data_IF_380617348682
#
_entry.id   IF_380617348682
#
_cell.length_a   1.000
_cell.length_b   1.000
_cell.length_c   1.000
_cell.angle_alpha   90.00
_cell.angle_beta   90.00
_cell.angle_gamma   90.00
#
_symmetry.space_group_name_H-M   'P 1'
#
loop_
_entity.id
_entity.type
_entity.pdbx_description
1 polymer ?
#
# COMPACT_ATOMS: atom_id res chain seq x y z
N UNK A 1 -16.86 -16.04 1.62
CA UNK A 1 -15.85 -14.32 1.72
C UNK A 1 -14.29 -14.63 1.08
N UNK A 2 -14.08 -15.93 1.97
CA UNK A 2 -12.97 -16.38 2.29
C UNK A 2 -12.20 -16.52 0.31
N UNK A 3 -12.56 -16.54 -0.17
CA UNK A 3 -12.04 -16.85 -1.66
C UNK A 3 -12.13 -16.00 -2.62
N UNK A 4 -12.20 -14.74 -2.02
CA UNK A 4 -12.25 -13.33 -3.07
C UNK A 4 -11.61 -12.07 -2.79
N UNK A 5 -11.01 -11.62 -3.90
CA UNK A 5 -9.97 -10.42 -3.71
C UNK A 5 -10.79 -9.32 -3.04
N UNK A 6 -9.78 -8.56 -2.58
CA UNK A 6 -10.60 -7.61 -1.60
C UNK A 6 -11.27 -6.31 -2.92
N UNK A 7 -10.93 -6.35 -4.02
CA UNK A 7 -11.69 -5.60 -4.61
C UNK A 7 -12.85 -6.53 -5.74
N UNK A 8 -12.87 -7.54 -5.76
CA UNK A 8 -14.01 -8.44 -5.79
C UNK A 8 -15.06 -8.40 -5.09
N UNK A 9 -14.76 -8.62 -3.23
CA UNK A 9 -15.82 -8.04 -2.51
C UNK A 9 -16.07 -6.40 -2.75
N UNK A 10 -15.41 -5.65 -3.21
CA UNK A 10 -16.02 -4.22 -3.46
C UNK A 10 -16.82 -3.83 -4.51
N UNK A 11 -16.59 -4.47 -5.56
CA UNK A 11 -17.15 -4.48 -6.61
C UNK A 11 -18.77 -5.16 -6.23
N UNK A 12 -18.69 -6.48 -5.49
CA UNK A 12 -19.85 -6.97 -5.11
C UNK A 12 -20.83 -5.85 -4.52
N UNK A 13 -20.14 -5.44 -3.24
CA UNK A 13 -20.88 -4.09 -2.56
C UNK A 13 -21.35 -3.02 -3.68
N UNK A 14 -20.30 -2.73 -3.95
CA UNK A 14 -20.96 -1.63 -5.39
C UNK A 14 -22.27 -2.16 -6.12
N UNK A 15 -22.47 -3.24 -6.66
CA UNK A 15 -23.54 -3.79 -7.19
C UNK A 15 -25.02 -3.86 -6.32
N UNK A 16 -24.02 -4.47 -4.87
CA UNK A 16 -25.50 -4.36 -3.73
C UNK A 16 -26.04 -3.53 -3.91
N UNK A 17 -25.00 -1.70 -3.68
CA UNK A 17 -25.93 -0.70 -3.13
C UNK A 17 -26.41 -0.10 -4.51
N UNK A 18 -26.10 -0.76 -5.81
CA UNK A 18 -26.68 0.03 -6.95
C UNK A 18 -28.30 -0.51 -7.33
N UNK A 19 -28.13 -1.88 -6.73
CA UNK A 19 -29.33 -3.02 -7.10
C UNK A 19 -30.98 -2.20 -6.91
N UNK A 20 -31.31 -1.46 -6.10
CA UNK A 20 -32.53 -0.43 -5.76
C UNK A 20 -32.59 0.66 -6.86
N UNK A 21 -31.53 1.22 -7.50
CA UNK A 21 -31.25 1.93 -8.48
C UNK A 21 -31.14 3.33 -7.24
N UNK A 22 -30.68 4.01 -6.77
CA UNK A 22 -30.57 4.67 -5.77
C UNK A 22 -30.34 6.29 -6.78
N UNK A 23 -30.74 7.46 -5.89
CA UNK A 23 -30.61 8.43 -6.70
C UNK A 23 -29.13 9.27 -6.36
N UNK A 24 -28.54 8.75 -4.77
CA UNK A 24 -27.34 9.45 -4.10
C UNK A 24 -26.87 8.18 -3.37
N UNK A 25 -25.43 7.62 -4.14
CA UNK A 25 -24.58 6.70 -3.04
C UNK A 25 -23.46 7.16 -2.45
N UNK A 26 -22.94 6.68 -1.38
CA UNK A 26 -22.06 7.10 -0.77
C UNK A 26 -21.26 5.72 -0.04
N UNK A 27 -19.15 6.60 -0.99
CA UNK A 27 -18.14 5.54 -1.03
C UNK A 27 -17.54 6.19 0.22
N UNK A 28 -17.38 5.35 1.83
CA UNK A 28 -16.78 5.74 2.25
C UNK A 28 -15.62 5.47 2.29
N UNK A 29 -14.39 5.66 2.26
CA UNK A 29 -12.96 5.13 2.05
C UNK A 29 -12.98 3.79 0.90
N UNK A 30 -13.71 3.82 -0.23
CA UNK A 30 -13.57 2.06 -0.76
C UNK A 30 -12.67 1.51 -0.79
N UNK A 31 -11.29 2.14 -1.36
CA UNK A 31 -10.41 1.75 -1.48
C UNK A 31 -9.16 1.27 -0.69
N UNK A 32 -9.17 2.06 0.54
CA UNK A 32 -8.26 2.17 1.46
C UNK A 32 -7.71 0.68 1.92
N UNK A 33 -8.46 -0.75 1.35
CA UNK A 33 -7.46 -2.09 1.90
C UNK A 33 -7.25 -2.52 0.61
N UNK A 34 -6.90 -2.00 -0.99
CA UNK A 34 -6.59 -2.02 -1.78
C UNK A 34 -5.03 -1.55 -2.64
N UNK A 35 -4.81 -2.59 -3.43
CA UNK A 35 -3.39 -2.07 -4.00
C UNK A 35 -3.69 -1.73 -4.95
N UNK A 36 -2.53 -0.59 -5.85
CA UNK A 36 -2.92 0.63 -6.75
C UNK A 36 -3.75 0.08 -7.62
N UNK A 37 -3.33 -0.94 -8.09
CA UNK A 37 -3.56 -1.57 -10.07
C UNK A 37 -5.31 -1.90 -9.38
N UNK A 38 -5.60 -3.07 -8.35
CA UNK A 38 -6.91 -3.35 -7.89
C UNK A 38 -7.81 -1.73 -7.60
N UNK A 39 -7.35 -0.94 -7.30
CA UNK A 39 -7.60 -0.08 -7.01
C UNK A 39 -8.14 1.15 -7.96
N UNK A 40 -7.55 1.08 -9.05
CA UNK A 40 -7.28 1.88 -10.27
C UNK A 40 -8.38 1.00 -10.97
N UNK A 41 -8.73 -0.27 -11.31
CA UNK A 41 -10.34 -0.67 -11.72
C UNK A 41 -11.53 -0.92 -11.08
N UNK A 42 -11.19 -0.75 -9.77
CA UNK A 42 -12.22 -0.47 -8.84
C UNK A 42 -12.78 0.93 -9.31
N UNK A 43 -11.97 2.53 -9.09
CA UNK A 43 -12.70 3.64 -9.33
C UNK A 43 -13.08 3.71 -10.76
N UNK A 44 -12.46 2.97 -11.24
CA UNK A 44 -13.12 2.92 -13.14
C UNK A 44 -14.40 2.39 -13.27
N UNK A 45 -14.61 1.55 -12.38
CA UNK A 45 -16.06 0.31 -12.17
C UNK A 45 -17.06 1.57 -11.64
N UNK A 46 -16.85 2.42 -10.39
CA UNK A 46 -17.49 2.68 -9.71
C UNK A 46 -17.73 3.73 -10.73
N UNK A 47 -16.98 4.64 -11.24
CA UNK A 47 -17.12 5.59 -12.17
C UNK A 47 -17.91 5.80 -13.44
N UNK A 48 -17.91 4.38 -13.32
CA UNK A 48 -18.99 3.67 -14.73
C UNK A 48 -20.44 3.62 -14.36
N UNK A 49 -20.20 3.00 -13.35
CA UNK A 49 -21.76 2.92 -12.74
C UNK A 49 -22.42 3.95 -12.62
N UNK A 50 -21.75 5.16 -11.82
CA UNK A 50 -22.45 5.93 -11.75
C UNK A 50 -22.59 6.97 -12.49
N UNK A 51 -22.09 7.31 -13.80
CA UNK A 51 -22.47 7.87 -14.75
C UNK A 51 -23.49 6.80 -15.59
N UNK A 52 -23.24 5.83 -15.76
CA UNK A 52 -24.43 4.98 -16.78
C UNK A 52 -25.65 5.25 -16.15
N UNK A 53 -26.24 5.20 -15.02
CA UNK A 53 -26.92 4.81 -13.76
C UNK A 53 -27.68 6.68 -13.59
N UNK A 54 -26.79 7.44 -13.79
CA UNK A 54 -26.97 8.90 -13.40
C UNK A 54 -27.07 9.21 -11.45
N UNK A 55 -26.07 8.38 -11.78
CA UNK A 55 -26.57 8.76 -9.92
C UNK A 55 -26.05 9.55 -9.26
N UNK A 56 -26.20 10.30 -8.40
CA UNK A 56 -25.17 10.85 -7.71
C UNK A 56 -24.19 10.69 -6.57
N UNK A 57 -22.88 10.84 -6.81
CA UNK A 57 -22.33 10.61 -6.09
C UNK A 57 -21.26 11.40 -4.37
N UNK A 58 -21.31 11.11 -3.38
CA UNK A 58 -20.20 11.54 -1.94
C UNK A 58 -18.92 10.36 -2.16
N UNK A 59 -17.83 10.48 -2.35
CA UNK A 59 -16.42 10.42 -2.31
C UNK A 59 -16.01 10.26 -0.76
N UNK A 60 -15.77 9.86 -0.01
CA UNK A 60 -15.05 10.41 1.39
C UNK A 60 -13.57 9.61 1.29
N UNK A 61 -12.53 10.68 0.92
CA UNK A 61 -11.40 9.73 1.13
C UNK A 61 -10.45 10.52 1.65
N UNK A 62 -9.23 10.21 2.40
CA UNK A 62 -7.85 10.65 2.93
C UNK A 62 -6.85 10.95 1.34
N UNK A 63 -7.02 10.05 0.25
CA UNK A 63 -6.09 9.93 -0.75
C UNK A 63 -6.44 11.01 -1.92
N UNK A 64 -5.62 11.68 -1.96
CA UNK A 64 -5.74 13.20 -3.01
C UNK A 64 -5.41 12.45 -4.30
N UNK A 65 -4.79 11.25 -5.01
CA UNK A 65 -4.76 10.83 -6.26
C UNK A 65 -6.47 10.18 -6.38
N UNK A 66 -7.03 9.65 -5.51
CA UNK A 66 -8.27 9.31 -6.36
C UNK A 66 -9.22 10.36 -6.34
N UNK A 67 -9.44 11.41 -5.75
CA UNK A 67 -10.16 12.63 -5.95
C UNK A 67 -9.91 13.58 -7.12
N UNK A 68 -8.99 13.54 -7.39
CA UNK A 68 -8.46 13.90 -8.81
C UNK A 68 -9.26 13.12 -9.72
N UNK A 69 -9.55 12.05 -9.58
CA UNK A 69 -10.12 11.34 -10.46
C UNK A 69 -11.55 10.84 -10.68
N UNK A 70 -11.92 10.86 -9.66
CA UNK A 70 -13.55 10.71 -9.03
C UNK A 70 -14.98 12.09 -9.37
N UNK A 71 -13.88 13.04 -8.41
CA UNK A 71 -14.97 14.04 -8.14
C UNK A 71 -14.78 15.27 -8.92
N UNK A 72 -16.21 15.59 -9.26
CA UNK A 72 -16.66 17.60 -10.02
C UNK A 72 -15.89 17.94 -9.27
N UNK A 73 -16.41 18.11 -8.07
CA UNK A 73 -15.77 19.25 -7.01
C UNK A 73 -15.11 18.53 -5.39
N UNK A 74 -14.69 19.08 -4.90
CA UNK A 74 -13.53 18.78 -3.65
C UNK A 74 -14.18 19.89 -2.36
N UNK A 75 -14.45 19.22 -1.74
CA UNK A 75 -14.79 19.89 -0.16
C UNK A 75 -13.92 19.35 0.49
N UNK A 76 -12.75 20.22 1.77
CA UNK A 76 -12.21 20.17 2.64
C UNK A 76 -12.56 19.74 3.81
N UNK A 77 -12.00 19.16 4.76
CA UNK A 77 -13.09 19.47 6.30
C UNK A 77 -11.60 19.36 7.04
N UNK A 78 -12.37 19.84 8.00
CA UNK A 78 -10.90 19.82 9.44
C UNK A 78 -11.91 20.08 10.77
N UNK A 79 -10.96 19.07 11.50
CA UNK A 79 -12.40 18.81 12.79
C UNK A 79 -14.24 19.15 12.58
N UNK A 80 -14.10 18.64 11.62
CA UNK A 80 -15.82 19.00 11.59
C UNK A 80 -16.27 20.18 11.18
N UNK A 81 -15.28 21.07 10.23
CA UNK A 81 -15.57 22.63 10.21
C UNK A 81 -15.14 22.59 8.44
N UNK A 82 -15.89 22.87 7.38
CA UNK A 82 -15.31 23.42 6.57
C UNK A 82 -14.18 24.23 5.99
N UNK A 83 -13.39 23.87 5.03
CA UNK A 83 -12.38 24.66 5.07
C UNK A 83 -12.15 25.47 3.75
N UNK A 84 -12.62 24.57 3.17
CA UNK A 84 -12.46 25.01 0.92
C UNK A 84 -13.42 24.28 0.03
N UNK A 85 -13.96 24.99 -0.71
CA UNK A 85 -14.90 24.33 -1.77
C UNK A 85 -14.03 24.54 -3.03
N UNK A 86 -13.60 23.78 -3.84
CA UNK A 86 -13.69 23.96 -5.38
C UNK A 86 -13.75 23.15 -6.27
N UNK A 87 -13.97 23.55 -7.76
CA UNK A 87 -13.99 22.45 -8.05
C UNK A 87 -12.55 21.66 -8.21
N UNK A 88 -12.42 20.70 -8.84
CA UNK A 88 -11.46 19.27 -8.93
C UNK A 88 -10.35 20.22 -9.50
N UNK A 89 -10.47 20.83 -10.33
CA UNK A 89 -9.23 21.52 -10.97
C UNK A 89 -8.90 22.34 -10.65
N UNK A 90 -9.66 23.35 -10.13
CA UNK A 90 -8.82 24.64 -9.09
C UNK A 90 -8.49 24.01 -8.07
N UNK A 91 -8.98 23.09 -7.37
CA UNK A 91 -8.64 22.84 -6.03
C UNK A 91 -7.14 22.33 -6.28
N UNK A 92 -7.14 21.39 -7.09
CA UNK A 92 -5.50 20.96 -7.60
C UNK A 92 -4.76 21.68 -8.35
N UNK A 93 -4.60 22.51 -8.26
CA UNK A 93 -3.75 23.49 -8.92
C UNK A 93 -3.63 24.86 -8.23
N UNK A 94 -4.63 25.59 -7.79
CA UNK A 94 -4.40 26.38 -6.92
C UNK A 94 -5.42 26.34 -5.85
N UNK A 95 -5.23 25.75 -5.03
CA UNK A 95 -5.89 26.10 -3.59
C UNK A 95 -5.54 27.29 -2.48
N UNK A 96 -6.54 27.55 -1.90
CA UNK A 96 -6.52 28.97 -1.41
C UNK A 96 -5.85 28.81 -0.15
N UNK A 97 -6.99 27.83 0.86
CA UNK A 97 -6.60 27.45 2.09
C UNK A 97 -5.11 27.27 2.43
N UNK A 98 -4.57 27.83 3.57
CA UNK A 98 -3.17 26.84 3.86
C UNK A 98 -3.09 25.41 4.59
N UNK A 99 -4.43 24.92 4.89
CA UNK A 99 -4.49 23.38 5.24
C UNK A 99 -4.60 22.93 3.65
N UNK A 100 -5.54 23.16 2.92
CA UNK A 100 -5.54 22.56 1.44
C UNK A 100 -3.82 22.10 1.01
N UNK A 101 -3.45 23.58 0.75
CA UNK A 101 -1.79 23.11 0.64
C UNK A 101 -1.05 22.77 0.79
N UNK A 102 -1.22 22.59 2.66
CA UNK A 102 -0.03 21.67 2.87
C UNK A 102 -0.45 20.16 2.98
N UNK A 103 -2.16 19.79 2.47
CA UNK A 103 -2.32 18.08 2.31
C UNK A 103 -1.67 18.43 0.78
N UNK A 104 -1.57 18.80 0.01
CA UNK A 104 -1.34 18.53 -1.35
C UNK A 104 0.42 18.52 -1.45
N UNK A 105 0.72 19.35 -0.71
CA UNK A 105 2.38 19.58 -0.75
C UNK A 105 3.26 17.86 -0.35
N UNK A 106 2.41 17.30 0.51
CA UNK A 106 2.78 15.76 0.07
C UNK A 106 3.62 15.16 -0.92
N UNK A 107 2.93 15.61 -1.67
CA UNK A 107 3.24 15.00 -2.95
C UNK A 107 4.85 15.38 -3.68
N UNK A 108 4.89 17.12 -3.61
CA UNK A 108 5.73 17.56 -3.68
C UNK A 108 7.54 16.88 -2.74
N UNK A 109 7.21 15.83 -2.00
CA UNK A 109 8.84 15.19 -1.38
C UNK A 109 9.34 14.98 -2.31
N UNK A 110 10.70 15.39 -2.95
CA UNK A 110 11.87 14.39 -3.42
C UNK A 110 12.58 14.06 -2.68
N UNK A 111 12.93 13.24 -2.38
CA UNK A 111 14.00 12.51 -1.78
C UNK A 111 15.74 12.80 -2.37
N UNK A 112 16.65 13.50 -1.49
CA UNK A 112 17.75 14.17 -2.12
C UNK A 112 17.94 12.48 -2.96
N UNK A 113 18.80 13.08 -4.09
CA UNK A 113 19.52 11.56 -4.29
C UNK A 113 20.90 11.44 -3.39
N UNK A 114 20.58 10.15 -3.16
CA UNK A 114 21.80 9.42 -1.90
C UNK A 114 23.07 9.35 -3.03
N UNK A 115 24.66 9.93 -2.53
CA UNK A 115 25.45 9.07 -3.16
C UNK A 115 25.38 7.45 -3.35
N UNK A 116 25.88 6.87 -4.30
CA UNK A 116 26.03 5.12 -4.06
C UNK A 116 27.08 4.90 -2.48
N UNK A 117 26.67 4.03 -2.01
CA UNK A 117 27.46 3.36 -1.06
C UNK A 117 27.73 1.74 -0.58
N UNK A 118 28.25 1.49 0.11
CA UNK A 118 28.28 -0.07 0.14
C UNK A 118 26.94 -0.92 0.21
N UNK A 119 26.53 -1.83 -0.45
CA UNK A 119 25.56 -2.66 -0.09
C UNK A 119 25.81 -3.51 1.61
N UNK A 120 24.55 -3.06 2.06
CA UNK A 120 23.73 -3.31 3.18
C UNK A 120 23.66 -4.42 3.14
N UNK A 121 22.93 -4.92 2.34
CA UNK A 121 21.99 -6.18 2.26
C UNK A 121 21.79 -6.72 0.61
N UNK A 122 22.28 -7.65 0.49
CA UNK A 122 22.25 -8.30 -0.85
C UNK A 122 21.32 -9.75 -0.66
N UNK A 123 20.35 -9.64 -1.69
CA UNK A 123 19.65 -10.78 -2.25
C UNK A 123 20.19 -11.21 -3.41
N UNK A 124 20.40 -12.23 -3.97
CA UNK A 124 20.57 -13.03 -5.26
C UNK A 124 19.87 -14.20 -5.48
N UNK A 125 19.06 -14.28 -6.58
CA UNK A 125 18.42 -15.75 -6.81
C UNK A 125 17.64 -16.16 -5.92
N UNK A 126 16.87 -15.12 -5.08
CA UNK A 126 15.76 -16.00 -4.01
C UNK A 126 14.59 -16.61 -4.43
N UNK A 127 14.69 -17.67 -3.98
CA UNK A 127 13.30 -18.69 -4.53
C UNK A 127 12.42 -18.85 -2.93
N UNK A 128 11.44 -18.70 -2.82
CA UNK A 128 10.86 -19.34 -1.76
C UNK A 128 9.52 -19.81 -1.83
N UNK A 129 8.41 -20.39 -1.19
CA UNK A 129 7.20 -21.27 -0.80
C UNK A 129 6.82 -20.92 0.46
N UNK A 130 5.39 -21.61 0.30
CA UNK A 130 4.62 -21.80 1.17
C UNK A 130 3.94 -23.29 0.93
N UNK A 131 4.31 -24.12 1.62
CA UNK A 131 4.08 -25.74 1.27
C UNK A 131 4.80 -26.51 0.01
N UNK A 132 4.12 -26.62 -1.36
CA UNK A 132 3.68 -26.80 -2.30
C UNK A 132 3.74 -25.42 -3.72
N UNK A 133 3.65 -24.37 -2.92
CA UNK A 133 3.25 -22.84 -3.89
C UNK A 133 4.06 -22.18 -3.76
N UNK A 134 5.19 -22.38 -5.10
CA UNK A 134 6.26 -21.58 -4.60
C UNK A 134 5.81 -19.41 -5.12
N UNK A 135 6.29 -18.87 -4.33
CA UNK A 135 6.09 -17.77 -4.45
C UNK A 135 6.99 -16.76 -4.73
N UNK A 136 8.08 -16.79 -4.65
CA UNK A 136 9.14 -16.36 -5.13
C UNK A 136 10.21 -17.53 -6.05
N UNK A 137 10.57 -16.32 -7.23
CA UNK A 137 10.80 -17.11 -7.77
C UNK A 137 12.34 -15.86 -8.60
N UNK A 138 13.24 -16.66 -8.17
CA UNK A 138 14.82 -15.88 -8.59
C UNK A 138 14.66 -14.31 -8.46
N UNK A 139 14.42 -13.76 -7.02
CA UNK A 139 14.62 -12.36 -6.81
C UNK A 139 15.51 -12.07 -6.36
N UNK A 140 16.02 -11.04 -7.11
CA UNK A 140 17.42 -9.96 -6.65
C UNK A 140 17.06 -8.95 -5.97
N UNK A 141 17.63 -8.25 -5.10
CA UNK A 141 17.37 -7.30 -4.39
C UNK A 141 18.90 -6.90 -3.58
N UNK A 142 19.46 -5.46 -4.02
CA UNK A 142 20.47 -4.97 -3.13
C UNK A 142 19.40 -3.72 -2.70
N UNK A 143 20.37 -3.54 -1.45
CA UNK A 143 19.91 -2.22 -0.83
C UNK A 143 21.25 -1.75 -0.16
N UNK A 144 21.32 -0.35 -0.92
CA UNK A 144 22.84 0.17 -0.07
C UNK A 144 22.68 1.14 1.36
N UNK A 145 23.84 1.14 1.64
CA UNK A 145 23.42 1.29 3.28
C UNK A 145 22.87 3.20 3.19
N UNK A 146 22.54 3.35 3.98
CA UNK A 146 21.48 4.49 4.36
C UNK A 146 20.14 4.64 3.50
N UNK A 147 20.19 3.64 2.52
CA UNK A 147 19.35 4.43 1.41
C UNK A 147 17.95 3.41 1.61
N UNK A 148 17.04 3.92 1.20
CA UNK A 148 15.36 3.10 1.01
C UNK A 148 15.40 2.50 -0.42
N UNK A 149 15.15 1.12 -0.35
CA UNK A 149 14.75 0.19 -1.80
C UNK A 149 12.73 0.04 -1.44
N UNK A 150 12.05 0.60 -2.53
CA UNK A 150 10.49 0.35 -2.29
C UNK A 150 10.66 -0.63 -3.44
N UNK A 151 9.94 -1.77 -2.95
CA UNK A 151 9.33 -2.82 -2.96
C UNK A 151 7.89 -2.67 -3.51
N UNK A 152 7.35 -2.69 -4.87
CA UNK A 152 6.11 -2.28 -5.58
C UNK A 152 5.62 -3.90 -5.56
N UNK A 153 4.31 -3.91 -6.29
CA UNK A 153 3.83 -4.52 -7.05
C UNK A 153 2.15 -4.83 -6.21
N UNK A 154 1.26 -5.86 -7.14
CA UNK A 154 -0.05 -6.42 -6.79
C UNK A 154 -0.13 -7.04 -5.47
N UNK A 155 -1.54 -6.99 -5.19
CA UNK A 155 -1.54 -8.27 -4.08
C UNK A 155 -1.25 -9.65 -4.56
N UNK A 156 -0.84 -10.50 -3.37
CA UNK A 156 -0.05 -11.62 -4.15
C UNK A 156 1.36 -12.02 -4.63
N UNK A 157 2.07 -10.54 -4.68
CA UNK A 157 2.92 -10.68 -5.54
C UNK A 157 4.44 -10.85 -4.85
N UNK A 158 4.13 -10.92 -3.65
CA UNK A 158 5.69 -12.13 -2.98
C UNK A 158 6.17 -10.80 -2.39
N UNK A 159 5.52 -9.34 -2.16
CA UNK A 159 6.02 -8.92 -0.96
C UNK A 159 6.50 -8.79 0.53
N UNK A 160 5.57 -9.02 0.40
CA UNK A 160 5.06 -9.65 2.14
C UNK A 160 6.21 -10.98 2.94
N UNK A 161 6.33 -11.78 1.48
CA UNK A 161 6.83 -13.14 1.16
C UNK A 161 8.65 -12.65 1.47
N UNK A 162 8.66 -11.54 0.73
CA UNK A 162 10.48 -11.26 0.49
C UNK A 162 10.71 -10.80 2.16
N UNK A 163 9.98 -9.69 2.73
CA UNK A 163 9.84 -9.29 4.16
C UNK A 163 10.46 -10.32 5.03
N UNK A 164 9.56 -11.75 4.72
CA UNK A 164 9.76 -12.89 5.61
C UNK A 164 11.09 -13.57 5.37
N UNK A 165 11.32 -13.58 3.90
CA UNK A 165 12.43 -14.52 3.97
C UNK A 165 13.54 -13.55 4.34
N UNK A 166 14.02 -11.93 4.22
CA UNK A 166 14.80 -11.18 5.10
C UNK A 166 14.94 -11.44 6.22
N UNK A 167 13.96 -11.38 7.04
CA UNK A 167 13.72 -11.55 8.36
C UNK A 167 13.90 -12.95 8.90
N UNK A 168 14.04 -13.86 8.16
CA UNK A 168 13.93 -15.67 8.42
C UNK A 168 13.02 -15.88 9.11
N UNK A 169 12.01 -14.94 9.15
CA UNK A 169 10.67 -16.07 9.08
C UNK A 169 10.10 -16.87 8.47
N UNK A 170 10.78 -17.11 7.16
CA UNK A 170 10.63 -17.70 5.94
C UNK A 170 11.67 -18.28 5.33
N UNK A 171 11.85 -19.60 5.51
CA UNK A 171 13.65 -20.07 4.98
C UNK A 171 13.13 -19.97 3.52
N UNK A 172 14.05 -19.34 2.65
CA UNK A 172 14.34 -19.99 1.04
C UNK A 172 14.78 -20.84 0.79
N UNK A 173 14.34 -21.43 -0.44
CA UNK A 173 14.25 -22.78 -0.85
C UNK A 173 15.72 -22.85 -1.66
N UNK A 174 16.20 -21.74 -2.36
CA UNK A 174 17.31 -21.38 -3.47
C UNK A 174 17.64 -19.83 -3.17
N UNK A 175 18.99 -19.75 -3.43
CA UNK A 175 19.70 -18.25 -3.68
C UNK A 175 20.09 -18.17 -2.54
N UNK A 176 20.87 -16.77 -1.83
CA UNK A 176 21.66 -16.52 -0.60
C UNK A 176 21.18 -15.08 -0.50
N UNK A 177 21.40 -14.96 0.87
CA UNK A 177 21.60 -13.51 1.82
C UNK A 177 22.45 -12.89 1.98
N UNK A 178 23.05 -11.90 1.55
CA UNK A 178 24.46 -11.42 2.79
C UNK A 178 23.54 -9.82 3.56
N UNK A 179 24.06 -9.77 4.24
CA UNK A 179 24.11 -8.54 5.55
C UNK A 179 24.98 -8.12 5.96
N UNK A 180 25.57 -6.92 5.16
CA UNK A 180 27.16 -6.62 5.95
C UNK A 180 28.18 -7.37 5.21
N UNK A 181 27.87 -7.59 4.31
CA UNK A 181 29.09 -8.78 3.37
C UNK A 181 29.67 -9.85 3.62
N UNK A 182 28.25 -10.08 5.50
CA UNK A 182 28.25 -11.69 5.77
C UNK A 182 26.87 -12.19 5.33
N UNK A 183 26.76 -13.74 4.66
CA UNK A 183 26.10 -14.39 4.80
C UNK A 183 24.94 -14.72 6.49
N UNK A 184 23.64 -14.55 5.68
CA UNK A 184 22.83 -14.45 6.90
C UNK A 184 22.41 -15.77 6.60
N UNK A 185 22.12 -16.48 8.23
CA UNK A 185 21.23 -18.12 8.29
C UNK A 185 20.13 -17.76 7.81
N UNK A 186 19.47 -19.41 6.85
CA UNK A 186 17.81 -18.91 6.57
C UNK A 186 16.63 -18.57 7.82
N UNK A 187 16.97 -19.14 8.73
CA UNK A 187 16.21 -19.13 9.40
C UNK A 187 16.38 -18.26 11.22
N UNK A 188 15.36 -17.41 11.16
CA UNK A 188 15.38 -17.07 12.11
C UNK A 188 16.47 -17.35 13.79
N UNK A 189 15.86 -18.88 14.23
CA UNK A 189 16.55 -19.13 15.20
C UNK A 189 17.87 -19.64 14.95
N UNK A 190 18.80 -19.75 13.57
CA UNK A 190 20.20 -19.82 13.70
C UNK A 190 20.55 -18.82 13.47
N UNK A 191 20.13 -16.62 13.54
CA UNK A 191 20.67 -16.20 13.74
C UNK A 191 20.89 -15.47 15.05
N UNK A 192 22.25 -14.60 14.88
CA UNK A 192 22.99 -14.34 15.80
C UNK A 192 21.70 -12.84 16.62
N UNK A 193 21.77 -12.51 18.57
CA UNK A 193 21.56 -11.54 18.76
C UNK A 193 22.20 -10.72 17.91
N UNK A 194 22.56 -10.31 17.55
CA UNK A 194 23.46 -8.62 16.89
C UNK A 194 22.42 -8.59 15.85
N UNK A 195 22.28 -9.90 14.63
CA UNK A 195 21.44 -9.81 13.65
C UNK A 195 20.00 -9.87 13.88
N UNK A 196 19.41 -10.14 14.62
CA UNK A 196 17.69 -10.18 15.28
C UNK A 196 17.86 -8.79 15.72
N UNK A 197 18.86 -7.78 16.50
CA UNK A 197 18.60 -6.62 16.87
C UNK A 197 18.81 -5.98 15.35
N UNK A 198 19.60 -6.01 14.64
CA UNK A 198 19.74 -5.07 13.42
C UNK A 198 18.89 -5.15 12.01
N UNK A 199 17.90 -6.41 12.28
CA UNK A 199 16.85 -6.65 11.12
C UNK A 199 16.01 -6.58 12.12
N UNK A 200 14.59 -5.65 11.56
CA UNK A 200 13.58 -5.47 12.44
C UNK A 200 12.73 -5.39 11.03
N UNK A 201 11.26 -5.81 11.94
CA UNK A 201 10.16 -5.88 10.42
C UNK A 201 8.86 -5.26 11.26
N UNK A 202 8.23 -4.48 10.60
CA UNK A 202 6.96 -3.81 11.19
C UNK A 202 6.05 -4.20 10.14
N UNK A 203 4.90 -5.28 11.25
CA UNK A 203 4.09 -5.32 10.36
C UNK A 203 2.66 -4.54 9.66
N UNK A 204 2.03 -4.97 8.74
CA UNK A 204 1.11 -4.18 8.05
C UNK A 204 -0.02 -4.16 8.96
N UNK A 205 -0.35 -4.64 10.22
CA UNK A 205 -1.61 -4.45 10.91
C UNK A 205 -0.35 -4.96 12.24
N UNK A 206 -0.54 -3.43 13.12
CA UNK A 206 -0.24 -3.47 14.39
C UNK A 206 -0.50 -3.90 15.53
N UNK A 207 -1.87 -4.19 15.38
CA UNK A 207 -3.25 -4.62 16.59
C UNK A 207 -2.55 -6.06 16.42
N UNK A 208 -2.38 -6.77 15.11
CA UNK A 208 -2.14 -7.86 15.11
C UNK A 208 -0.69 -8.36 15.42
N UNK A 209 0.35 -7.64 15.31
CA UNK A 209 1.64 -7.85 15.78
C UNK A 209 1.43 -7.47 17.48
N UNK A 210 0.59 -6.75 17.85
CA UNK A 210 0.83 -6.71 19.81
C UNK A 210 0.22 -7.43 20.19
N UNK A 211 0.74 -8.26 21.71
CA UNK A 211 -0.06 -9.10 21.99
C UNK A 211 -0.59 -8.21 23.71
N UNK A 212 -2.30 -8.31 23.24
CA UNK A 212 -3.01 -7.64 23.87
C UNK A 212 -3.04 -7.58 25.27
N UNK A 213 -2.62 -8.75 25.74
CA UNK A 213 -2.01 -9.10 27.24
C UNK A 213 -0.65 -8.33 27.84
N UNK A 214 -0.02 -7.93 27.40
CA UNK A 214 1.33 -7.37 27.39
C UNK A 214 1.07 -5.98 27.96
N UNK A 215 0.77 -5.17 28.83
CA UNK A 215 0.79 -3.03 29.11
C UNK A 215 2.48 -2.86 29.25
#
# INVERSE_FOLDING_TARGET
PHQVSGGQLQRVMTAMAMSPRPDLIVFDEPTTALDVTTQVEVLSSMRAIVEEFNTAAIYITHDLAVVAQMADVIKVLRYGEEVEEASTRVMLNDPKEAYTKSLWSVRALEKPIQKPSDTLLSLKGIDASYGTVKVLHQVDIEVPRGSTVAVVGESGSGKSTTARVITGLLPQLAGSIEFNGEALPKKLSERSKDQKRRIQMIYQMADTAMNPRQT
#
